data_IF_850513728408
#
_entry.id   IF_850513728408
#
_cell.length_a   1.000
_cell.length_b   1.000
_cell.length_c   1.000
_cell.angle_alpha   90.00
_cell.angle_beta   90.00
_cell.angle_gamma   90.00
#
_symmetry.space_group_name_H-M   'P 1'
#
loop_
_entity.id
_entity.type
_entity.pdbx_description
1 polymer ?
#
# COMPACT_ATOMS: atom_id res chain seq x y z
N UNK A 1 21.64 -34.88 -4.27
CA UNK A 1 21.52 -33.99 -4.90
C UNK A 1 20.99 -32.32 -4.26
N UNK A 2 21.68 -31.57 -3.84
CA UNK A 2 21.46 -30.35 -3.34
C UNK A 2 20.72 -29.57 -4.17
N UNK A 3 20.65 -28.85 -5.02
CA UNK A 3 19.76 -28.11 -5.83
C UNK A 3 18.16 -29.05 -6.12
N UNK A 4 17.65 -30.42 -6.19
CA UNK A 4 16.79 -31.05 -6.11
C UNK A 4 16.36 -30.80 -4.57
N UNK A 5 16.58 -30.74 -3.69
CA UNK A 5 16.68 -30.99 -2.17
C UNK A 5 16.08 -29.61 -1.89
N UNK A 6 16.73 -28.67 -2.47
CA UNK A 6 16.81 -26.67 -2.17
C UNK A 6 15.30 -26.57 -2.96
N UNK A 7 14.63 -27.29 -3.88
CA UNK A 7 13.72 -26.58 -5.10
C UNK A 7 12.28 -27.30 -4.38
N UNK A 8 12.79 -29.01 -3.90
CA UNK A 8 11.58 -29.41 -3.16
C UNK A 8 11.13 -28.82 -1.97
N UNK A 9 11.96 -28.27 -0.96
CA UNK A 9 11.98 -27.32 0.42
C UNK A 9 11.06 -25.99 -0.18
N UNK A 10 11.71 -25.34 -1.32
CA UNK A 10 10.89 -23.90 -1.45
C UNK A 10 9.67 -24.24 -1.47
N UNK A 11 9.13 -25.38 -2.74
CA UNK A 11 7.82 -25.48 -3.39
C UNK A 11 6.75 -25.81 -2.12
N UNK A 12 7.71 -26.93 -0.95
CA UNK A 12 7.14 -27.45 0.23
C UNK A 12 6.20 -26.23 1.02
N UNK A 13 6.78 -24.90 0.52
CA UNK A 13 6.67 -23.66 1.69
C UNK A 13 5.35 -23.30 1.20
N UNK A 14 4.82 -23.67 -0.06
CA UNK A 14 4.15 -23.20 -1.27
C UNK A 14 5.09 -21.72 -2.10
N UNK A 15 5.88 -21.91 -2.07
CA UNK A 15 6.87 -20.33 -2.80
C UNK A 15 7.28 -21.13 -4.33
N UNK A 16 7.72 -19.74 -4.81
CA UNK A 16 7.91 -20.75 -6.49
C UNK A 16 9.36 -20.38 -6.18
N UNK A 17 10.68 -21.53 -6.09
CA UNK A 17 11.84 -21.59 -6.32
C UNK A 17 12.86 -20.85 -7.43
N UNK A 18 13.67 -19.93 -7.04
CA UNK A 18 14.60 -19.26 -7.71
C UNK A 18 15.78 -20.16 -8.14
N UNK A 19 16.29 -20.40 -8.90
CA UNK A 19 17.41 -21.37 -8.78
C UNK A 19 18.40 -21.03 -9.48
N UNK A 20 18.61 -19.27 -9.41
CA UNK A 20 19.63 -18.84 -9.53
C UNK A 20 19.94 -17.08 -8.84
N UNK A 21 20.69 -17.32 -7.31
CA UNK A 21 20.77 -16.47 -6.34
C UNK A 21 21.97 -16.00 -6.31
N UNK A 22 22.75 -15.05 -5.75
CA UNK A 22 23.73 -15.08 -5.00
C UNK A 22 23.72 -15.19 -3.67
N UNK A 23 24.33 -14.77 -2.93
CA UNK A 23 23.68 -14.89 -0.88
C UNK A 23 22.85 -14.47 -0.60
N UNK A 24 22.16 -13.63 -1.91
CA UNK A 24 20.59 -13.17 -1.53
C UNK A 24 19.57 -13.47 -2.52
N UNK A 25 18.38 -13.43 -2.14
CA UNK A 25 17.63 -13.28 -3.26
C UNK A 25 17.46 -11.77 -4.13
N UNK A 26 17.41 -11.90 -5.44
CA UNK A 26 17.39 -10.43 -6.10
C UNK A 26 16.48 -9.85 -5.50
N UNK A 27 15.31 -10.20 -4.81
CA UNK A 27 14.08 -9.17 -4.61
C UNK A 27 13.55 -8.68 -5.88
N UNK A 28 13.64 -8.88 -7.17
CA UNK A 28 12.68 -8.24 -8.34
C UNK A 28 11.04 -8.69 -8.42
N UNK A 29 10.80 -9.63 -7.79
CA UNK A 29 9.67 -10.25 -7.89
C UNK A 29 8.50 -8.87 -6.13
N UNK A 30 9.76 -9.17 -5.12
CA UNK A 30 9.28 -8.10 -4.14
C UNK A 30 9.13 -6.44 -4.71
N UNK A 31 9.97 -5.79 -5.90
CA UNK A 31 9.64 -4.54 -6.42
C UNK A 31 8.62 -4.47 -7.65
N UNK A 32 8.12 -5.83 -8.10
CA UNK A 32 7.07 -5.95 -8.95
C UNK A 32 5.68 -5.85 -7.97
N UNK A 33 5.71 -6.75 -6.80
CA UNK A 33 4.28 -6.51 -6.23
C UNK A 33 4.82 -4.71 -5.67
N UNK A 34 5.67 -4.13 -5.07
CA UNK A 34 5.40 -2.95 -4.50
C UNK A 34 4.74 -1.88 -5.43
N UNK A 35 5.31 -2.32 -7.15
CA UNK A 35 4.74 -0.88 -7.59
C UNK A 35 3.13 -1.51 -7.99
N UNK A 36 2.87 -3.01 -7.98
CA UNK A 36 1.59 -2.92 -8.09
C UNK A 36 0.69 -2.38 -6.82
N UNK A 37 1.14 -2.85 -5.87
CA UNK A 37 0.25 -1.80 -4.70
C UNK A 37 0.40 -0.52 -4.53
N UNK A 38 1.72 -0.06 -5.24
CA UNK A 38 1.97 1.88 -5.54
C UNK A 38 0.42 1.81 -6.34
N UNK A 39 0.63 1.66 -7.33
CA UNK A 39 -0.45 1.60 -8.95
C UNK A 39 -2.49 1.70 -8.26
N UNK A 40 -2.75 0.53 -7.07
CA UNK A 40 -4.02 0.57 -6.51
C UNK A 40 -3.86 1.41 -5.33
N UNK A 41 -2.93 1.86 -4.64
CA UNK A 41 -2.78 2.56 -3.50
C UNK A 41 -3.00 4.44 -4.82
N UNK A 42 -2.99 4.57 -5.68
CA UNK A 42 -3.16 5.84 -6.74
C UNK A 42 -4.07 5.96 -6.52
N UNK A 43 -4.91 4.79 -7.09
CA UNK A 43 -6.49 4.67 -8.20
C UNK A 43 -7.30 5.21 -6.48
N UNK A 44 -7.19 4.65 -5.55
CA UNK A 44 -7.41 4.68 -4.30
C UNK A 44 -7.67 6.07 -3.75
N UNK A 45 -6.13 6.71 -3.66
CA UNK A 45 -6.10 8.32 -3.42
C UNK A 45 -6.93 9.20 -4.37
N UNK A 46 -7.02 8.61 -5.49
CA UNK A 46 -8.01 9.48 -6.61
C UNK A 46 -9.15 8.98 -6.10
N UNK A 47 -9.90 8.17 -5.18
CA UNK A 47 -10.94 7.58 -4.93
C UNK A 47 -11.43 8.93 -3.85
N UNK A 48 -10.55 8.47 -2.90
CA UNK A 48 -10.64 9.64 -2.39
C UNK A 48 -10.55 10.87 -1.94
N UNK A 49 -10.10 11.43 -2.75
CA UNK A 49 -10.11 12.82 -3.30
C UNK A 49 -11.63 13.09 -3.92
N UNK A 50 -12.12 12.24 -4.65
CA UNK A 50 -13.58 12.28 -5.36
C UNK A 50 -14.57 12.14 -4.86
N UNK A 51 -14.49 11.47 -3.53
CA UNK A 51 -15.72 11.34 -2.93
C UNK A 51 -15.73 12.37 -1.39
N UNK A 52 -14.56 12.95 -1.22
CA UNK A 52 -14.25 14.12 -0.47
C UNK A 52 -14.80 15.09 -1.21
N UNK A 53 -14.59 15.24 -2.38
CA UNK A 53 -15.54 16.53 -3.23
C UNK A 53 -16.55 16.33 -3.28
N UNK A 54 -17.73 15.45 -3.70
CA UNK A 54 -18.65 14.74 -3.48
C UNK A 54 -19.26 15.25 -2.37
N UNK A 55 -18.71 14.41 -1.09
CA UNK A 55 -19.16 15.28 -0.13
C UNK A 55 -19.05 16.46 0.19
N UNK A 56 -18.25 17.43 0.09
CA UNK A 56 -17.97 18.85 0.13
C UNK A 56 -19.03 19.94 -0.99
N UNK A 57 -19.78 19.06 -2.28
CA UNK A 57 -20.56 19.28 -3.16
C UNK A 57 -21.85 18.89 -2.38
N UNK A 58 -22.04 18.33 -1.64
CA UNK A 58 -23.54 17.83 -0.94
C UNK A 58 -23.95 16.76 -1.43
N UNK A 59 -23.71 16.28 -2.37
CA UNK A 59 -24.09 14.84 -3.17
C UNK A 59 -24.26 12.82 -2.22
N UNK A 60 -23.11 13.51 -1.47
CA UNK A 60 -23.45 12.68 -0.52
C UNK A 60 -23.25 13.61 1.00
N UNK A 61 -24.33 12.71 2.11
CA UNK A 61 -24.32 12.96 4.13
C UNK A 61 -23.56 11.76 4.47
N UNK A 62 -22.86 12.41 5.66
CA UNK A 62 -21.88 11.22 6.26
C UNK A 62 -23.29 11.23 7.58
N UNK A 63 -23.18 9.92 7.96
CA UNK A 63 -23.69 8.99 8.87
C UNK A 63 -22.84 9.84 10.12
N UNK A 64 -23.37 9.93 11.40
CA UNK A 64 -22.72 10.38 12.67
C UNK A 64 -23.03 9.64 13.80
N UNK A 65 -22.49 9.52 14.23
CA UNK A 65 -22.52 8.44 15.81
C UNK A 65 -22.85 9.20 16.71
N UNK A 66 -23.48 9.36 17.61
CA UNK A 66 -24.10 10.08 19.21
C UNK A 66 -23.07 9.89 19.87
N UNK A 67 -22.33 11.28 20.01
CA UNK A 67 -21.03 11.95 21.12
C UNK A 67 -19.90 11.98 19.83
N UNK A 68 -19.99 11.65 18.67
CA UNK A 68 -18.29 12.00 17.89
C UNK A 68 -18.97 13.63 17.98
N UNK A 69 -18.18 14.22 17.35
CA UNK A 69 -17.10 15.69 18.02
C UNK A 69 -16.43 15.78 16.38
N UNK A 70 -17.55 16.66 15.64
CA UNK A 70 -17.01 17.03 13.43
C UNK A 70 -15.64 18.08 14.04
N UNK A 71 -16.21 18.96 14.58
CA UNK A 71 -15.34 20.02 14.89
C UNK A 71 -15.33 20.61 16.45
N UNK A 72 -14.03 20.90 17.01
CA UNK A 72 -13.84 21.29 18.52
C UNK A 72 -14.73 22.98 18.52
N UNK A 73 -15.11 23.22 17.36
CA UNK A 73 -15.38 24.91 17.53
C UNK A 73 -16.75 24.97 16.68
N UNK A 74 -16.90 23.88 15.62
CA UNK A 74 -18.47 24.34 14.78
C UNK A 74 -19.39 22.97 15.27
N UNK A 75 -20.47 23.07 16.37
CA UNK A 75 -20.58 21.85 16.44
C UNK A 75 -21.83 21.29 15.34
N UNK A 76 -22.13 21.82 14.31
CA UNK A 76 -23.07 21.36 13.12
C UNK A 76 -21.86 20.68 12.05
N UNK A 77 -20.53 21.15 12.46
CA UNK A 77 -19.80 20.19 10.93
C UNK A 77 -19.92 19.06 11.15
N UNK A 78 -19.81 18.14 10.05
CA UNK A 78 -19.43 16.70 9.90
C UNK A 78 -18.65 16.36 8.42
N UNK A 79 -17.23 16.52 8.73
CA UNK A 79 -15.98 16.07 8.33
C UNK A 79 -15.90 14.86 7.77
N UNK A 80 -15.30 14.99 6.29
CA UNK A 80 -14.90 13.42 5.79
C UNK A 80 -13.46 12.43 6.11
N UNK A 81 -13.42 12.74 7.16
CA UNK A 81 -11.87 12.25 8.20
C UNK A 81 -11.59 11.02 7.78
N UNK A 82 -12.03 10.16 7.80
CA UNK A 82 -11.97 8.82 7.32
C UNK A 82 -11.31 9.03 5.60
N UNK A 83 -11.58 9.61 4.94
CA UNK A 83 -10.59 9.85 3.49
C UNK A 83 -9.48 10.72 3.27
N UNK A 84 -9.88 11.86 4.18
CA UNK A 84 -8.97 12.62 4.40
C UNK A 84 -7.22 11.32 4.89
N UNK A 85 -7.56 10.65 6.07
CA UNK A 85 -7.01 9.95 6.77
C UNK A 85 -6.23 8.58 6.06
N UNK A 86 -6.98 8.28 5.10
CA UNK A 86 -6.81 7.40 3.84
C UNK A 86 -5.63 7.95 3.03
N UNK A 87 -6.16 9.11 2.48
CA UNK A 87 -5.02 10.00 1.32
C UNK A 87 -3.95 9.59 1.97
N UNK A 88 -3.84 10.54 3.18
CA UNK A 88 -2.48 10.93 3.88
C UNK A 88 -1.55 9.81 3.87
N UNK A 89 -2.59 8.45 4.63
CA UNK A 89 -1.66 7.28 4.45
C UNK A 89 -1.32 6.17 3.34
N UNK A 90 -1.94 6.55 2.39
CA UNK A 90 -1.50 6.34 0.81
C UNK A 90 -0.53 6.99 0.24
N UNK A 91 -0.25 7.86 0.44
CA UNK A 91 0.69 8.72 0.39
C UNK A 91 2.21 8.21 1.08
N UNK A 92 1.86 8.33 2.38
CA UNK A 92 2.63 7.87 3.22
C UNK A 92 3.36 6.03 2.71
N UNK A 93 2.49 5.50 2.37
CA UNK A 93 2.29 3.77 1.94
C UNK A 93 3.34 3.73 0.57
N UNK A 94 3.21 4.74 -0.23
CA UNK A 94 3.74 4.84 -1.08
C UNK A 94 5.23 5.63 -1.13
N UNK A 95 5.36 6.20 -0.52
CA UNK A 95 6.80 6.69 -0.38
C UNK A 95 7.83 5.22 -0.05
N UNK A 96 7.19 5.07 1.40
CA UNK A 96 7.90 3.71 1.87
C UNK A 96 8.22 2.89 0.58
N UNK A 97 7.03 2.22 -0.23
CA UNK A 97 7.19 0.99 -0.90
C UNK A 97 8.08 1.48 -2.09
N UNK A 98 8.07 2.84 -3.04
CA UNK A 98 8.84 2.94 -4.00
C UNK A 98 10.11 3.14 -3.49
N UNK A 99 10.79 3.61 -2.36
CA UNK A 99 12.17 3.57 -1.90
C UNK A 99 12.90 1.86 -1.72
N UNK A 100 11.75 1.04 -1.17
CA UNK A 100 12.13 -0.70 -1.23
C UNK A 100 12.31 -1.10 -2.34
N UNK A 101 11.39 -0.67 -3.45
CA UNK A 101 11.37 -1.03 -4.62
C UNK A 101 12.84 -0.58 -5.70
N UNK A 102 13.10 0.40 -5.40
CA UNK A 102 14.43 0.86 -6.26
C UNK A 102 15.75 0.26 -5.71
N UNK A 103 15.62 -0.03 -3.74
CA UNK A 103 16.78 -0.19 -3.26
C UNK A 103 17.22 -1.51 -3.22
N UNK A 104 16.20 -2.55 -3.20
CA UNK A 104 16.08 -3.70 -2.44
C UNK A 104 17.11 -4.63 -4.01
N UNK A 105 16.33 -4.28 -4.90
CA UNK A 105 16.95 -4.80 -6.21
C UNK A 105 18.74 -4.61 -6.24
N UNK A 106 19.73 -3.57 -5.53
CA UNK A 106 20.77 -3.61 -6.19
C UNK A 106 21.46 -3.45 -4.68
N UNK A 107 22.45 -4.56 -4.72
CA UNK A 107 23.25 -5.02 -4.15
C UNK A 107 24.67 -5.37 -4.19
N UNK A 108 25.64 -4.83 -3.51
CA UNK A 108 26.94 -4.98 -3.61
C UNK A 108 27.21 -6.28 -4.21
N UNK A 109 28.01 -6.47 -5.33
CA UNK A 109 28.51 -7.80 -6.11
C UNK A 109 27.43 -8.58 -6.15
N UNK A 110 26.29 -8.48 -6.18
CA UNK A 110 25.38 -9.33 -6.64
C UNK A 110 25.01 -9.32 -8.00
#
# INVERSE_FOLDING_TARGET
NWPTIAEEFVQSLGLTFNPYVTQIEPHDYMASLFHAVIQFNNILTDFDRDVWAYISLGYFKQITKAGEIGSSTMPHKVNPIDFENSEGNLGKANAGLSYLSMKLPISRWQ
#
